data_IF_507553189104
#
_entry.id   IF_507553189104
#
_cell.length_a   1.000
_cell.length_b   1.000
_cell.length_c   1.000
_cell.angle_alpha   90.00
_cell.angle_beta   90.00
_cell.angle_gamma   90.00
#
_symmetry.space_group_name_H-M   'P 1'
#
loop_
_entity.id
_entity.type
_entity.pdbx_description
1 polymer ?
#
# COMPACT_ATOMS: atom_id res chain seq x y z
N UNK A 1 13.61 -15.49 -2.86
CA UNK A 1 12.79 -14.65 -3.55
C UNK A 1 11.47 -15.06 -4.36
N UNK A 2 10.47 -14.82 -3.14
CA UNK A 2 9.22 -14.93 -3.77
C UNK A 2 8.85 -14.42 -5.44
N UNK A 3 8.05 -14.91 -6.37
CA UNK A 3 8.20 -14.24 -7.28
C UNK A 3 7.08 -13.09 -7.44
N UNK A 4 7.68 -12.42 -7.54
CA UNK A 4 6.21 -10.81 -7.39
C UNK A 4 5.62 -11.07 -8.29
N UNK A 5 3.73 -10.39 -8.75
CA UNK A 5 3.38 -10.65 -9.77
C UNK A 5 2.64 -12.31 -10.19
N UNK A 6 2.34 -13.06 -8.91
CA UNK A 6 1.61 -14.54 -9.14
C UNK A 6 0.37 -14.67 -8.56
N UNK A 7 -0.29 -13.64 -7.90
CA UNK A 7 -1.46 -13.95 -6.59
C UNK A 7 -2.75 -14.44 -7.68
N UNK A 8 -3.14 -15.62 -8.18
CA UNK A 8 -4.48 -15.87 -9.00
C UNK A 8 -5.33 -14.51 -7.81
N UNK A 9 -6.71 -14.54 -8.63
CA UNK A 9 -7.52 -13.81 -8.04
C UNK A 9 -8.03 -14.54 -6.23
N UNK A 10 -8.17 -15.44 -6.44
CA UNK A 10 -8.62 -16.40 -5.12
C UNK A 10 -7.48 -16.69 -3.81
N UNK A 11 -6.41 -16.33 -4.63
CA UNK A 11 -5.00 -16.17 -3.78
C UNK A 11 -5.42 -14.80 -2.99
N UNK A 12 -5.77 -13.79 -3.74
CA UNK A 12 -5.82 -12.05 -3.41
C UNK A 12 -6.79 -12.28 -2.44
N UNK A 13 -7.97 -12.99 -2.65
CA UNK A 13 -9.23 -12.70 -2.09
C UNK A 13 -8.98 -13.94 -0.91
N UNK A 14 -7.96 -14.71 -0.54
CA UNK A 14 -7.82 -15.38 0.62
C UNK A 14 -7.13 -14.74 1.72
N UNK A 15 -6.26 -13.71 0.89
CA UNK A 15 -5.47 -12.66 1.67
C UNK A 15 -6.32 -11.25 2.19
N UNK A 16 -7.06 -10.88 1.74
CA UNK A 16 -8.14 -10.28 1.66
C UNK A 16 -8.83 -10.34 3.32
N UNK A 17 -9.56 -11.74 2.60
CA UNK A 17 -10.10 -12.49 4.13
C UNK A 17 -9.54 -12.58 5.36
N UNK A 18 -7.87 -12.91 5.10
CA UNK A 18 -7.14 -12.50 6.35
C UNK A 18 -6.89 -11.39 6.51
N UNK A 19 -6.61 -10.26 6.20
CA UNK A 19 -6.67 -9.12 6.36
C UNK A 19 -7.89 -8.76 7.26
N UNK A 20 -9.06 -8.88 6.77
CA UNK A 20 -10.58 -8.12 7.14
C UNK A 20 -10.81 -9.35 8.82
N UNK A 21 -10.32 -10.88 8.68
CA UNK A 21 -10.74 -11.05 10.11
C UNK A 21 -9.29 -10.60 10.83
N UNK A 22 -8.08 -10.27 10.70
CA UNK A 22 -7.00 -9.55 12.13
C UNK A 22 -7.50 -8.11 12.17
N UNK A 23 -8.19 -7.66 11.10
CA UNK A 23 -9.18 -5.69 11.61
C UNK A 23 -10.50 -6.06 12.74
N UNK A 24 -11.03 -7.19 12.17
CA UNK A 24 -12.29 -7.62 13.00
C UNK A 24 -11.95 -8.04 14.13
N UNK A 25 -10.72 -8.68 14.45
CA UNK A 25 -10.75 -8.97 15.87
C UNK A 25 -9.58 -8.00 17.07
N UNK A 26 -9.16 -7.00 16.07
CA UNK A 26 -8.65 -5.66 16.67
C UNK A 26 -9.45 -4.29 16.84
N UNK A 27 -10.81 -4.62 16.30
CA UNK A 27 -11.74 -3.22 16.04
C UNK A 27 -12.48 -3.52 17.42
N UNK A 28 -13.26 -2.96 18.06
CA UNK A 28 -14.11 -2.30 19.27
C UNK A 28 -15.69 -3.31 18.99
N UNK A 29 -15.89 -3.84 20.14
CA UNK A 29 -17.11 -4.53 20.55
C UNK A 29 -18.21 -4.04 19.39
N UNK A 30 -18.46 -2.83 19.29
CA UNK A 30 -19.29 -2.16 18.88
C UNK A 30 -19.25 -1.68 17.55
N UNK A 31 -18.05 -1.73 16.35
CA UNK A 31 -17.94 -1.55 15.59
C UNK A 31 -19.06 -1.58 14.59
N UNK A 32 -19.76 -1.36 13.83
CA UNK A 32 -19.85 -1.39 12.26
C UNK A 32 -19.07 -1.23 11.37
N UNK A 33 -18.43 -0.52 10.92
CA UNK A 33 -16.94 -0.38 9.87
C UNK A 33 -16.12 0.01 10.73
N UNK A 34 -14.71 -0.56 9.44
CA UNK A 34 -13.56 -0.52 10.27
C UNK A 34 -13.03 -0.20 8.81
N UNK A 35 -12.42 0.77 8.24
CA UNK A 35 -11.39 1.49 7.16
C UNK A 35 -9.97 1.26 7.50
N UNK A 36 -9.01 0.49 6.41
CA UNK A 36 -8.01 0.44 7.03
C UNK A 36 -7.44 1.17 5.43
N UNK A 37 -6.52 2.37 5.73
CA UNK A 37 -6.05 2.97 4.67
C UNK A 37 -4.44 2.49 4.93
N UNK A 38 -3.65 1.92 3.84
CA UNK A 38 -2.29 2.11 3.36
C UNK A 38 -1.81 2.61 2.62
N UNK A 39 -0.50 3.28 2.68
CA UNK A 39 -0.10 3.87 1.69
C UNK A 39 1.43 3.19 1.67
N UNK A 40 2.17 2.80 0.76
CA UNK A 40 2.72 1.45 0.66
C UNK A 40 4.03 2.03 -0.76
N UNK A 41 5.34 2.32 -0.60
CA UNK A 41 6.93 1.99 -0.98
C UNK A 41 7.09 0.11 -0.67
N UNK A 42 8.06 0.17 -1.89
CA UNK A 42 9.14 -1.28 -1.11
C UNK A 42 9.12 -1.86 0.05
N UNK A 43 9.94 -0.83 1.36
CA UNK A 43 10.29 -1.28 1.90
C UNK A 43 9.39 -0.65 3.31
N UNK A 44 8.24 0.15 2.81
CA UNK A 44 7.55 1.48 3.65
C UNK A 44 6.40 1.06 3.52
N UNK A 45 5.36 1.04 4.76
CA UNK A 45 3.90 0.86 4.62
C UNK A 45 3.39 1.50 6.13
N UNK A 46 2.92 2.34 5.57
CA UNK A 46 2.17 3.55 6.43
C UNK A 46 0.74 3.07 6.37
N UNK A 47 0.02 2.88 7.66
CA UNK A 47 -1.25 2.70 8.14
C UNK A 47 -2.37 3.90 8.74
N UNK A 48 -3.12 3.63 8.54
CA UNK A 48 -4.09 4.36 9.44
C UNK A 48 -5.77 3.49 9.47
N UNK A 49 -5.70 3.04 10.33
CA UNK A 49 -7.35 2.14 10.56
C UNK A 49 -7.96 3.13 11.56
N UNK A 50 -9.60 3.16 11.44
CA UNK A 50 -10.61 3.65 11.97
C UNK A 50 -11.84 2.87 11.82
N UNK A 51 -12.49 3.13 13.23
CA UNK A 51 -13.59 2.17 13.51
C UNK A 51 -14.74 3.01 14.03
N UNK A 52 -15.49 3.09 12.94
CA UNK A 52 -17.22 3.56 13.27
C UNK A 52 -17.95 2.19 13.71
N UNK A 53 -18.44 3.32 14.99
CA UNK A 53 -18.79 2.84 15.83
C UNK A 53 -20.49 2.37 15.86
N UNK A 54 -21.36 1.93 16.47
CA UNK A 54 -22.99 1.52 16.39
C UNK A 54 -23.67 3.39 16.43
N UNK A 55 -22.95 3.84 17.29
CA UNK A 55 -23.23 5.47 17.50
C UNK A 55 -22.74 6.25 16.80
N UNK A 56 -22.71 6.05 15.88
CA UNK A 56 -21.51 6.62 14.38
C UNK A 56 -20.44 7.28 14.93
N UNK A 57 -20.36 7.09 16.31
CA UNK A 57 -18.17 7.73 16.96
C UNK A 57 -17.57 6.81 15.81
N UNK A 58 -16.61 7.90 15.43
CA UNK A 58 -15.22 7.84 15.17
C UNK A 58 -14.12 7.58 15.78
N UNK A 59 -13.07 5.67 16.16
CA UNK A 59 -12.42 5.64 16.80
C UNK A 59 -11.38 5.25 16.09
N UNK A 60 -9.93 5.84 16.20
CA UNK A 60 -8.81 5.04 16.14
C UNK A 60 -8.13 3.84 16.34
N UNK A 61 -8.29 2.77 15.49
CA UNK A 61 -7.77 1.73 15.91
C UNK A 61 -6.48 1.17 15.81
N UNK A 62 -5.41 0.00 16.71
CA UNK A 62 -3.91 0.42 15.98
C UNK A 62 -4.40 -0.63 15.09
N UNK A 63 -3.24 -0.39 13.79
CA UNK A 63 -3.44 -1.38 12.87
C UNK A 63 -2.38 -2.92 13.25
N UNK A 64 -3.53 -3.93 13.18
CA UNK A 64 -2.52 -5.65 13.19
C UNK A 64 -1.39 -5.51 12.91
N UNK A 65 -0.43 -6.22 13.06
CA UNK A 65 0.74 -6.83 12.16
C UNK A 65 0.50 -7.59 11.05
N UNK A 66 -0.44 -8.31 11.77
CA UNK A 66 -0.49 -8.96 10.35
C UNK A 66 -1.23 -8.82 9.60
N UNK A 67 -2.39 -7.68 9.63
CA UNK A 67 -3.20 -7.12 8.65
C UNK A 67 -1.62 -6.47 7.29
N UNK A 68 -1.18 -5.75 8.02
CA UNK A 68 0.21 -4.99 7.71
C UNK A 68 1.23 -5.84 6.51
N UNK A 69 1.21 -6.88 7.22
CA UNK A 69 2.06 -8.10 6.57
C UNK A 69 1.69 -8.35 5.53
N UNK A 70 0.22 -9.17 5.77
CA UNK A 70 -1.02 -9.28 4.42
C UNK A 70 -0.93 -8.36 3.42
N UNK A 71 -1.57 -7.01 3.92
CA UNK A 71 -1.57 -5.78 2.70
C UNK A 71 -0.12 -5.58 1.91
N UNK A 72 1.14 -5.75 2.50
CA UNK A 72 2.66 -5.99 1.86
C UNK A 72 2.60 -7.16 1.02
N UNK A 73 1.95 -8.37 1.48
CA UNK A 73 2.23 -9.58 0.49
C UNK A 73 1.59 -9.49 -0.68
N UNK A 74 -0.36 -8.88 -0.08
CA UNK A 74 -1.03 -8.29 -1.53
C UNK A 74 -0.27 -7.89 -2.74
N UNK A 75 0.53 -6.30 -2.03
CA UNK A 75 0.84 -5.33 -3.04
C UNK A 75 2.34 -6.28 -3.49
N UNK A 76 2.74 -6.96 -2.93
CA UNK A 76 3.63 -8.25 -3.94
C UNK A 76 3.43 -8.65 -5.27
N UNK A 77 2.01 -9.29 -4.57
CA UNK A 77 1.61 -10.21 -5.68
C UNK A 77 0.71 -9.97 -7.03
N UNK A 78 0.26 -9.06 -6.41
CA UNK A 78 -0.78 -7.37 -7.50
C UNK A 78 0.00 -6.64 -8.49
N UNK A 79 1.78 -6.90 -8.20
CA UNK A 79 1.94 -6.59 -9.29
C UNK A 79 2.33 -6.99 -10.81
N UNK A 80 2.05 -6.24 -11.60
CA UNK A 80 1.77 -6.42 -13.04
C UNK A 80 3.08 -6.01 -13.84
N UNK A 81 3.64 -6.64 -14.52
CA UNK A 81 5.42 -6.13 -15.67
C UNK A 81 4.18 -5.13 -16.31
N UNK A 82 4.95 -3.99 -16.28
CA UNK A 82 4.75 -2.72 -17.57
C UNK A 82 3.41 -2.00 -16.62
N UNK A 83 2.73 -2.43 -15.45
CA UNK A 83 1.77 -1.37 -14.97
C UNK A 83 2.13 -1.00 -12.88
N UNK A 84 3.07 -1.57 -13.14
CA UNK A 84 3.67 -1.95 -11.39
C UNK A 84 2.74 -2.43 -10.67
N UNK A 85 2.73 -2.05 -9.26
CA UNK A 85 1.31 -2.12 -8.62
C UNK A 85 0.81 -0.87 -7.58
N UNK A 86 0.05 -1.16 -7.18
CA UNK A 86 -1.14 0.13 -6.03
C UNK A 86 0.11 0.98 -5.10
N UNK A 87 0.19 2.41 -5.05
CA UNK A 87 0.41 3.29 -4.22
C UNK A 87 -0.14 3.39 -2.89
N UNK A 88 -1.84 3.01 -2.99
CA UNK A 88 -2.49 3.58 -1.91
C UNK A 88 -3.42 2.39 -2.18
N UNK A 89 -4.28 1.78 -0.75
CA UNK A 89 -5.29 0.82 -0.62
C UNK A 89 -6.03 1.59 0.33
N UNK A 90 -7.56 1.03 -0.02
CA UNK A 90 -8.56 1.42 1.36
C UNK A 90 -9.25 -0.23 0.98
N UNK A 91 -8.99 -0.28 2.79
CA UNK A 91 -9.85 -1.56 2.56
C UNK A 91 -11.00 -0.82 3.75
N UNK A 92 -12.58 -1.46 3.38
CA UNK A 92 -13.27 -1.37 3.91
C UNK A 92 -13.85 -2.46 4.52
N UNK A 93 -14.01 -3.16 6.01
CA UNK A 93 -14.77 -4.11 6.17
C UNK A 93 -16.07 -3.61 7.23
N UNK A 94 -17.48 -3.92 6.70
CA UNK A 94 -18.43 -4.02 7.40
C UNK A 94 -19.29 -4.90 7.58
N UNK A 95 -19.56 -5.07 9.25
CA UNK A 95 -20.62 -6.17 9.99
C UNK A 95 -21.58 -7.02 8.86
N UNK A 96 -21.66 -8.09 8.67
CA UNK A 96 -20.95 -9.32 9.49
C UNK A 96 -20.25 -10.30 8.71
N UNK A 97 -18.86 -9.22 8.00
CA UNK A 97 -18.16 -9.77 7.34
C UNK A 97 -17.93 -9.33 6.47
N UNK A 98 -18.92 -8.28 5.56
CA UNK A 98 -18.42 -7.78 3.69
C UNK A 98 -17.02 -6.74 3.87
N UNK A 99 -16.36 -6.65 2.91
CA UNK A 99 -15.74 -5.88 2.26
C UNK A 99 -15.54 -5.11 0.84
N UNK A 100 -14.61 -4.14 0.95
CA UNK A 100 -14.66 -3.71 -0.10
C UNK A 100 -12.92 -3.07 -0.18
N UNK A 101 -12.48 -3.03 -1.31
CA UNK A 101 -10.96 -2.78 -1.50
C UNK A 101 -10.95 -1.67 -2.58
N UNK A 102 -10.31 -0.51 -2.42
CA UNK A 102 -10.23 0.32 -3.65
C UNK A 102 -8.42 0.55 -3.99
N UNK A 103 -7.93 0.49 -5.06
CA UNK A 103 -6.19 0.58 -4.60
C UNK A 103 -6.41 1.93 -5.95
N UNK A 104 -5.32 2.31 -5.34
CA UNK A 104 -4.87 3.69 -6.43
C UNK A 104 -3.08 3.31 -7.45
N UNK A 105 -3.46 3.29 -8.16
CA UNK A 105 -1.44 3.35 -8.92
C UNK A 105 -1.02 4.68 -8.88
N UNK A 106 -2.21 5.28 -9.14
CA UNK A 106 -1.32 6.76 -9.89
C UNK A 106 -1.52 7.85 -8.79
N UNK A 107 -2.26 7.96 -7.58
CA UNK A 107 -2.25 8.87 -6.93
C UNK A 107 -1.07 8.94 -5.91
N UNK A 108 -0.13 10.19 -5.67
CA UNK A 108 0.80 10.26 -4.85
C UNK A 108 0.58 9.36 -3.24
N UNK A 109 1.75 8.57 -2.81
CA UNK A 109 1.52 8.34 -1.36
C UNK A 109 1.46 8.98 -0.09
N UNK A 110 0.82 9.37 0.81
CA UNK A 110 0.56 10.60 1.60
C UNK A 110 1.33 10.06 2.94
N UNK A 111 2.70 9.72 3.19
CA UNK A 111 3.36 9.65 4.60
C UNK A 111 3.45 10.42 5.45
N UNK A 112 3.33 10.05 6.85
CA UNK A 112 3.25 11.32 7.80
C UNK A 112 5.20 11.89 8.09
N UNK A 113 6.00 10.94 7.62
CA UNK A 113 7.24 12.02 7.42
C UNK A 113 7.12 11.65 5.92
N UNK A 114 7.38 12.39 5.29
CA UNK A 114 7.43 12.51 3.21
C UNK A 114 8.68 11.50 3.06
N UNK A 115 8.37 10.94 2.34
CA UNK A 115 9.69 9.77 1.72
C UNK A 115 10.62 10.54 0.88
N UNK A 116 11.63 10.07 0.51
CA UNK A 116 12.44 10.82 -0.03
C UNK A 116 12.82 10.08 -1.84
N UNK A 117 12.85 11.04 -2.64
CA UNK A 117 13.02 10.66 -4.10
C UNK A 117 13.34 9.46 -4.22
N UNK A 118 14.41 8.88 -3.96
CA UNK A 118 15.14 7.84 -3.62
C UNK A 118 14.08 6.14 -3.34
N UNK A 119 13.67 6.70 -2.47
CA UNK A 119 12.45 4.83 -1.91
C UNK A 119 11.69 4.85 -3.16
N UNK A 120 11.19 6.28 -3.77
CA UNK A 120 10.41 6.16 -5.09
C UNK A 120 11.03 5.01 -6.26
N UNK A 121 12.58 5.51 -6.50
CA UNK A 121 13.06 5.01 -7.03
C UNK A 121 13.40 3.76 -6.80
N UNK A 122 13.90 3.28 -5.68
CA UNK A 122 14.00 1.79 -5.56
C UNK A 122 12.47 1.32 -5.43
N UNK A 123 11.04 1.59 -5.33
CA UNK A 123 10.30 1.33 -5.67
C UNK A 123 10.19 1.14 -7.34
N UNK A 124 10.38 1.87 -7.86
CA UNK A 124 10.32 1.73 -9.22
C UNK A 124 11.10 1.02 -9.99
N UNK A 125 11.98 0.45 -9.48
CA UNK A 125 13.44 -0.38 -9.92
C UNK A 125 12.46 -1.95 -9.24
N UNK A 126 11.93 -1.71 -8.11
CA UNK A 126 11.15 -3.56 -7.57
C UNK A 126 10.11 -3.74 -8.45
N UNK A 127 9.15 -2.78 -8.75
CA UNK A 127 7.90 -2.53 -9.89
C UNK A 127 7.96 -2.09 -11.15
N UNK A 128 8.59 -1.82 -11.85
CA UNK A 128 8.62 -1.57 -13.00
C UNK A 128 7.35 -1.07 -13.39
N UNK A 129 7.36 0.25 -14.40
CA UNK A 129 6.29 0.52 -15.11
C UNK A 129 6.82 1.19 -16.58
N UNK A 130 6.07 0.90 -17.04
CA UNK A 130 5.95 1.91 -18.66
C UNK A 130 5.66 2.95 -18.19
N UNK A 131 6.11 3.42 -19.61
CA UNK A 131 5.77 4.95 -19.21
C UNK A 131 4.55 5.69 -19.07
N UNK A 132 3.88 4.67 -19.88
CA UNK A 132 2.39 5.17 -19.93
C UNK A 132 1.46 4.89 -18.58
N UNK A 133 2.28 4.06 -17.58
CA UNK A 133 1.30 3.57 -16.75
C UNK A 133 2.17 4.30 -15.32
N UNK A 134 3.10 5.38 -15.70
CA UNK A 134 3.97 6.03 -14.85
C UNK A 134 3.13 7.33 -14.38
N UNK A 135 2.78 7.78 -13.89
CA UNK A 135 2.34 8.96 -13.40
C UNK A 135 3.03 10.07 -13.16
N UNK A 136 2.64 11.57 -13.78
CA UNK A 136 3.90 12.76 -13.46
C UNK A 136 4.44 12.98 -12.11
N UNK A 137 3.61 12.82 -11.62
CA UNK A 137 4.38 12.94 -10.36
C UNK A 137 5.55 11.97 -9.94
N UNK A 138 5.26 10.76 -10.32
CA UNK A 138 6.36 9.63 -9.91
C UNK A 138 7.55 9.84 -11.16
N UNK A 139 7.05 10.52 -12.11
CA UNK A 139 8.24 10.53 -13.04
C UNK A 139 9.20 11.94 -12.39
N UNK A 140 8.85 13.02 -12.13
CA UNK A 140 9.36 14.18 -11.46
C UNK A 140 9.99 13.48 -10.26
N UNK A 141 10.00 13.04 -9.10
CA UNK A 141 10.45 11.89 -8.45
C UNK A 141 11.54 11.64 -8.98
N UNK A 142 11.57 10.74 -9.70
CA UNK A 142 12.50 9.36 -10.85
C UNK A 142 13.63 10.50 -11.26
N UNK A 143 13.42 11.65 -11.73
CA UNK A 143 14.16 12.63 -12.53
C UNK A 143 15.09 12.91 -11.27
N UNK A 144 14.79 13.39 -10.34
CA UNK A 144 15.39 14.08 -9.18
C UNK A 144 16.20 12.89 -8.48
N UNK A 145 15.34 11.92 -8.31
CA UNK A 145 16.65 10.52 -7.73
C UNK A 145 18.05 10.39 -8.80
N UNK A 146 17.59 10.12 -9.79
CA UNK A 146 18.42 10.08 -10.98
C UNK A 146 19.67 10.71 -10.77
N UNK A 147 19.09 12.32 -10.90
CA UNK A 147 19.81 13.50 -10.77
C UNK A 147 20.84 13.30 -9.70
N UNK A 148 20.37 12.78 -8.37
CA UNK A 148 20.93 13.24 -7.35
C UNK A 148 22.21 11.67 -7.13
N UNK A 149 21.73 10.99 -7.89
CA UNK A 149 23.00 9.40 -8.26
C UNK A 149 23.49 9.79 -8.48
N UNK A 150 23.64 10.78 -9.64
CA UNK A 150 24.38 10.68 -10.56
C UNK A 150 25.98 11.82 -10.11
N UNK A 151 25.29 12.94 -9.60
CA UNK A 151 25.68 14.03 -8.73
C UNK A 151 26.72 13.07 -7.69
N UNK A 152 25.92 12.16 -6.68
CA UNK A 152 26.96 11.83 -5.71
C UNK A 152 27.93 10.59 -6.55
N UNK A 153 28.03 9.67 -7.34
CA UNK A 153 29.01 9.30 -8.35
C UNK A 153 29.99 10.32 -8.93
N UNK A 154 29.82 11.16 -9.34
CA UNK A 154 30.71 12.12 -9.90
C UNK A 154 31.57 13.04 -8.56
N UNK A 155 31.13 13.08 -7.70
CA UNK A 155 31.94 13.54 -6.13
C UNK A 155 32.85 12.41 -5.95
N UNK A 156 32.29 11.14 -6.03
CA UNK A 156 33.20 9.64 -5.32
C UNK A 156 34.81 9.84 -6.65
N UNK A 157 34.55 10.60 -7.23
CA UNK A 157 35.77 10.02 -8.84
C UNK A 157 36.65 10.79 -9.18
#
# INVERSE_FOLDING_TARGET
MSARGRLTPAQQEAILREVGRALAKAAPRNWNKVTLRCDALLDFCSTKTTAVLDDEQSTSVSTPPAAIAKMTELRDGMYSPGKGTWFKAVYILTRPGRFTVHYSHDEEPSFSIPAHDYDFLVDSRAYPRDSDSTPDWLRRRLAAALEAEAVAKADEN
#
